data_IF_067211336771
#
_entry.id   IF_067211336771
#
_cell.length_a   1.000
_cell.length_b   1.000
_cell.length_c   1.000
_cell.angle_alpha   90.00
_cell.angle_beta   90.00
_cell.angle_gamma   90.00
#
_symmetry.space_group_name_H-M   'P 1'
#
loop_
_entity.id
_entity.type
_entity.pdbx_description
1 polymer ?
#
# COMPACT_ATOMS: atom_id res chain seq x y z
N UNK A 1 -14.80 -13.07 18.28
CA UNK A 1 -13.73 -13.40 17.00
C UNK A 1 -13.51 -14.40 16.27
N UNK A 2 -13.30 -15.66 16.54
CA UNK A 2 -12.61 -16.68 16.69
C UNK A 2 -14.31 -17.82 15.89
N UNK A 3 -15.09 -17.77 15.72
CA UNK A 3 -16.16 -18.08 15.24
C UNK A 3 -16.70 -17.90 13.61
N UNK A 4 -15.95 -16.70 13.54
CA UNK A 4 -16.36 -16.03 11.92
C UNK A 4 -15.22 -16.73 10.61
N UNK A 5 -14.09 -17.32 10.97
CA UNK A 5 -13.04 -18.00 10.40
C UNK A 5 -13.47 -18.89 10.10
N UNK A 6 -14.63 -20.10 10.72
CA UNK A 6 -15.07 -21.66 10.20
C UNK A 6 -16.46 -21.35 9.43
N UNK A 7 -17.11 -20.00 8.99
CA UNK A 7 -18.00 -19.94 8.52
C UNK A 7 -16.96 -19.60 6.93
N UNK A 8 -16.53 -18.97 6.96
CA UNK A 8 -16.01 -18.37 6.08
C UNK A 8 -15.36 -19.79 4.96
N UNK A 9 -15.16 -20.80 5.51
CA UNK A 9 -14.43 -22.23 5.04
C UNK A 9 -14.93 -23.06 4.37
N UNK A 10 -16.38 -23.05 4.79
CA UNK A 10 -17.46 -23.81 4.40
C UNK A 10 -18.72 -23.71 3.39
N UNK A 11 -18.48 -22.28 2.57
CA UNK A 11 -18.89 -21.89 0.82
C UNK A 11 -20.14 -21.74 1.61
N UNK A 12 -21.01 -21.61 2.93
CA UNK A 12 -22.26 -21.08 2.85
C UNK A 12 -22.67 -20.03 4.06
N UNK A 13 -22.54 -18.98 3.21
CA UNK A 13 -23.06 -18.08 4.29
C UNK A 13 -24.48 -18.12 4.55
N UNK A 14 -24.88 -18.49 5.88
CA UNK A 14 -26.09 -18.36 5.98
C UNK A 14 -26.96 -16.93 5.85
N UNK A 15 -27.74 -16.60 5.56
CA UNK A 15 -29.13 -15.73 5.23
C UNK A 15 -28.79 -14.51 6.29
N UNK A 16 -28.14 -14.55 7.56
CA UNK A 16 -28.55 -13.62 8.57
C UNK A 16 -26.90 -13.36 8.43
N UNK A 17 -25.53 -13.90 7.89
CA UNK A 17 -24.58 -12.87 8.14
C UNK A 17 -24.46 -11.52 7.47
N UNK A 18 -24.50 -10.64 8.42
CA UNK A 18 -23.86 -9.17 8.02
C UNK A 18 -22.58 -9.15 7.32
N UNK A 19 -22.51 -8.65 6.24
CA UNK A 19 -21.41 -8.67 5.58
C UNK A 19 -20.67 -7.10 5.46
N UNK A 20 -21.35 -6.24 6.46
CA UNK A 20 -21.00 -4.70 5.51
C UNK A 20 -20.47 -4.31 7.55
N UNK A 21 -20.44 -5.80 8.22
CA UNK A 21 -19.62 -5.09 9.51
C UNK A 21 -18.26 -4.58 9.64
N UNK A 22 -17.74 -4.13 10.33
CA UNK A 22 -16.19 -3.84 10.51
C UNK A 22 -15.28 -4.04 11.87
N UNK A 23 -14.51 -3.69 11.27
CA UNK A 23 -13.36 -4.32 12.70
C UNK A 23 -12.41 -2.99 13.60
N UNK A 24 -11.89 -3.03 14.43
CA UNK A 24 -11.72 -2.16 14.91
C UNK A 24 -10.74 -0.96 13.97
N UNK A 25 -10.34 -1.69 13.04
CA UNK A 25 -9.31 -0.59 12.16
C UNK A 25 -10.46 -0.19 10.77
N UNK A 26 -11.73 -0.22 10.57
CA UNK A 26 -12.64 -0.14 10.13
C UNK A 26 -12.73 -0.98 8.81
N UNK A 27 -12.49 -2.45 8.76
CA UNK A 27 -12.64 -3.23 7.67
C UNK A 27 -13.68 -4.10 7.55
N UNK A 28 -13.90 -4.49 6.37
CA UNK A 28 -14.98 -5.85 6.72
C UNK A 28 -14.02 -6.74 6.11
N UNK A 29 -15.09 -7.74 5.99
CA UNK A 29 -14.14 -9.28 5.64
C UNK A 29 -13.84 -9.14 4.16
N UNK A 30 -14.70 -8.22 3.13
CA UNK A 30 -14.22 -8.09 1.85
C UNK A 30 -13.17 -7.60 2.06
N UNK A 31 -12.92 -6.87 2.75
CA UNK A 31 -11.16 -5.78 2.96
C UNK A 31 -10.41 -6.62 3.23
N UNK A 32 -10.37 -7.52 4.41
CA UNK A 32 -9.54 -8.21 4.85
C UNK A 32 -8.97 -9.49 3.49
N UNK A 33 -10.13 -9.95 3.10
CA UNK A 33 -10.05 -11.14 2.10
C UNK A 33 -8.86 -10.25 0.99
N UNK A 34 -9.08 -9.31 0.61
CA UNK A 34 -8.85 -8.21 -0.65
C UNK A 34 -7.45 -8.11 -0.01
N UNK A 35 -6.93 -7.64 1.11
CA UNK A 35 -5.91 -6.90 1.32
C UNK A 35 -4.50 -8.32 1.57
N UNK A 36 -5.30 -9.50 2.16
CA UNK A 36 -4.38 -10.86 1.90
C UNK A 36 -4.31 -11.52 0.72
N UNK A 37 -4.72 -10.93 -0.79
CA UNK A 37 -5.03 -11.79 -1.83
C UNK A 37 -5.58 -12.71 -2.16
N UNK A 38 -6.50 -12.69 -0.82
CA UNK A 38 -7.75 -13.70 -0.99
C UNK A 38 -8.68 -13.56 -2.12
N UNK A 39 -8.47 -13.47 -3.27
CA UNK A 39 -9.03 -13.04 -4.50
C UNK A 39 -10.77 -14.01 -4.72
N UNK A 40 -10.60 -15.12 -4.62
CA UNK A 40 -11.43 -15.97 -4.58
C UNK A 40 -12.81 -15.76 -3.51
N UNK A 41 -12.15 -15.56 -2.06
CA UNK A 41 -13.01 -15.07 -1.20
C UNK A 41 -13.88 -13.96 -0.87
N UNK A 42 -12.52 -12.91 -1.65
CA UNK A 42 -13.42 -11.79 -2.33
C UNK A 42 -14.27 -11.24 -3.14
N UNK A 43 -13.85 -12.39 -4.26
CA UNK A 43 -15.32 -12.03 -5.22
C UNK A 43 -16.44 -13.19 -4.18
N UNK A 44 -16.31 -13.71 -3.70
CA UNK A 44 -17.57 -14.81 -2.41
C UNK A 44 -18.03 -13.26 -2.51
N UNK A 45 -17.21 -12.65 -1.48
CA UNK A 45 -18.08 -11.61 -0.82
C UNK A 45 -18.47 -10.26 -1.48
N UNK A 46 -17.98 -9.90 -2.54
CA UNK A 46 -18.42 -9.07 -3.02
C UNK A 46 -19.59 -8.99 -3.62
N UNK A 47 -19.65 -10.23 -4.18
CA UNK A 47 -21.56 -10.52 -4.93
C UNK A 47 -22.68 -10.38 -4.07
N UNK A 48 -23.50 -9.43 -3.70
CA UNK A 48 -24.43 -8.86 -3.11
C UNK A 48 -25.36 -9.40 -4.43
N UNK A 49 -26.88 -9.83 -3.76
CA UNK A 49 -28.14 -9.87 -4.72
C UNK A 49 -28.34 -10.76 -5.56
N UNK A 50 -29.09 -11.91 -5.02
CA UNK A 50 -30.29 -12.70 -6.65
C UNK A 50 -29.43 -14.40 -6.21
N UNK A 51 -30.93 -14.93 -5.56
CA UNK A 51 -30.63 -16.14 -5.64
C UNK A 51 -29.98 -16.96 -6.72
N UNK A 52 -29.10 -17.45 -6.65
CA UNK A 52 -28.21 -18.18 -7.43
C UNK A 52 -27.88 -19.72 -7.07
N UNK A 53 -28.39 -20.30 -7.57
CA UNK A 53 -27.73 -21.59 -6.72
C UNK A 53 -26.09 -22.22 -7.29
N UNK A 54 -25.73 -22.65 -6.33
CA UNK A 54 -24.30 -23.12 -5.86
C UNK A 54 -24.84 -24.70 -7.12
N UNK A 55 -23.92 -24.09 -8.55
CA UNK A 55 -23.69 -24.95 -9.46
C UNK A 55 -22.57 -24.99 -8.81
N UNK A 56 -21.93 -26.45 -8.31
CA UNK A 56 -20.47 -26.96 -7.95
C UNK A 56 -19.57 -27.37 -8.84
N UNK A 57 -19.28 -26.14 -9.00
CA UNK A 57 -17.95 -25.80 -10.00
C UNK A 57 -16.82 -25.86 -8.77
N UNK A 58 -15.93 -26.72 -8.73
CA UNK A 58 -14.86 -27.02 -7.79
C UNK A 58 -14.08 -25.78 -7.87
N UNK A 59 -13.82 -25.29 -6.40
CA UNK A 59 -12.69 -24.15 -6.03
C UNK A 59 -11.20 -24.70 -6.48
N UNK A 60 -11.39 -24.70 -8.05
CA UNK A 60 -10.12 -24.99 -8.82
C UNK A 60 -9.45 -23.37 -8.53
N UNK A 61 -8.50 -23.24 -8.11
CA UNK A 61 -7.60 -22.56 -7.37
C UNK A 61 -7.08 -22.53 -8.93
N UNK A 62 -7.35 -21.00 -9.98
CA UNK A 62 -6.27 -20.53 -10.77
C UNK A 62 -5.17 -20.44 -9.91
N UNK A 63 -4.11 -21.13 -10.84
CA UNK A 63 -2.84 -20.88 -9.83
C UNK A 63 -2.34 -19.52 -9.83
N UNK A 64 -2.35 -18.41 -9.87
CA UNK A 64 -1.68 -17.11 -9.43
C UNK A 64 -1.26 -17.19 -7.75
N UNK A 65 -0.20 -17.02 -7.78
CA UNK A 65 0.54 -16.58 -6.37
C UNK A 65 -0.44 -15.78 -6.29
N UNK A 66 -0.84 -16.26 -4.60
CA UNK A 66 -1.06 -15.68 -3.40
C UNK A 66 -0.54 -14.46 -3.32
N UNK A 67 -0.55 -13.27 -4.01
CA UNK A 67 -0.20 -11.90 -3.70
C UNK A 67 -0.28 -10.76 -3.00
N UNK A 68 -0.06 -10.31 -1.75
CA UNK A 68 -0.90 -8.95 -1.17
C UNK A 68 -0.93 -8.18 -2.03
N UNK A 69 -2.25 -7.25 -1.27
CA UNK A 69 -2.42 -5.94 -1.89
C UNK A 69 -1.53 -5.06 -2.24
N UNK A 70 -0.63 -4.75 -1.49
CA UNK A 70 0.38 -3.51 -1.55
C UNK A 70 1.81 -4.15 -1.99
N UNK A 71 1.90 -5.76 -2.44
CA UNK A 71 2.86 -5.95 -2.94
C UNK A 71 3.69 -5.40 -4.31
N UNK A 72 2.38 -5.14 -5.37
CA UNK A 72 2.13 -5.11 -7.05
C UNK A 72 3.37 -4.05 -6.63
N UNK A 73 4.40 -4.81 -7.57
CA UNK A 73 5.52 -3.51 -7.98
C UNK A 73 5.59 -2.88 -9.63
N UNK A 74 4.60 -2.02 -9.75
CA UNK A 74 4.53 -1.10 -11.23
C UNK A 74 5.82 -0.97 -12.06
N UNK A 75 6.44 -0.03 -10.91
CA UNK A 75 8.28 0.43 -11.25
C UNK A 75 9.11 0.02 -10.79
N UNK A 76 10.19 0.19 -12.14
CA UNK A 76 11.74 -0.18 -12.06
C UNK A 76 12.26 1.18 -10.82
N UNK A 77 12.70 -0.12 -9.94
CA UNK A 77 13.21 1.22 -8.71
C UNK A 77 14.84 2.02 -9.10
N UNK A 78 14.86 0.96 -10.33
CA UNK A 78 16.38 1.91 -10.68
C UNK A 78 17.05 2.80 -9.48
N UNK A 79 17.59 1.73 -8.59
CA UNK A 79 18.18 2.27 -7.65
C UNK A 79 19.81 2.54 -7.86
N UNK A 80 20.39 1.99 -8.42
CA UNK A 80 21.79 2.26 -9.36
C UNK A 80 21.84 4.07 -9.41
N UNK A 81 21.05 4.51 -9.74
CA UNK A 81 20.95 6.15 -10.38
C UNK A 81 20.58 6.93 -8.85
N UNK A 82 20.26 5.97 -7.64
CA UNK A 82 19.89 7.25 -6.88
C UNK A 82 20.28 8.49 -6.23
N UNK A 83 22.11 7.93 -6.36
CA UNK A 83 23.36 8.82 -6.10
C UNK A 83 23.49 9.78 -7.25
N UNK A 84 23.12 9.21 -8.11
CA UNK A 84 23.65 10.13 -9.32
C UNK A 84 22.69 11.53 -9.23
N UNK A 85 23.60 12.25 -9.02
CA UNK A 85 22.96 13.60 -9.06
C UNK A 85 22.72 14.41 -9.66
N UNK A 86 23.30 14.29 -11.01
CA UNK A 86 22.95 15.00 -12.11
C UNK A 86 22.00 14.63 -12.60
N UNK A 87 21.95 12.99 -12.97
CA UNK A 87 20.63 12.75 -13.75
C UNK A 87 19.52 12.73 -12.70
N UNK A 88 19.51 12.52 -11.54
CA UNK A 88 18.34 13.11 -10.45
C UNK A 88 18.03 14.69 -10.73
N UNK A 89 18.65 15.39 -11.39
CA UNK A 89 18.18 16.94 -11.04
C UNK A 89 17.61 17.21 -13.11
N UNK A 90 18.51 16.54 -13.64
CA UNK A 90 17.71 16.21 -15.08
C UNK A 90 16.53 15.50 -15.19
N UNK A 91 16.33 14.69 -14.25
CA UNK A 91 14.91 13.58 -13.90
C UNK A 91 13.85 14.30 -13.52
N UNK A 92 14.12 14.87 -12.66
CA UNK A 92 13.44 15.84 -11.77
C UNK A 92 12.34 16.96 -12.99
N UNK A 93 13.17 17.54 -13.67
CA UNK A 93 13.44 18.93 -14.56
C UNK A 93 12.33 18.19 -15.61
N UNK A 94 12.38 17.06 -15.92
CA UNK A 94 11.33 16.60 -16.88
C UNK A 94 9.95 17.14 -17.10
N UNK A 95 9.45 16.83 -18.26
CA UNK A 95 7.94 17.42 -18.42
C UNK A 95 6.85 16.03 -18.29
N UNK A 96 7.87 14.96 -18.38
CA UNK A 96 7.12 13.57 -18.67
C UNK A 96 7.25 12.89 -16.74
N UNK A 97 7.83 13.64 -15.90
CA UNK A 97 8.28 13.26 -14.61
C UNK A 97 6.89 13.39 -13.81
N UNK A 98 6.82 12.02 -13.02
CA UNK A 98 5.24 12.30 -12.11
C UNK A 98 5.41 12.34 -11.09
N UNK A 99 4.48 13.37 -10.39
CA UNK A 99 4.94 13.82 -8.95
C UNK A 99 3.68 13.29 -7.95
N UNK A 100 3.65 12.47 -6.80
CA UNK A 100 2.55 12.47 -6.30
C UNK A 100 2.82 13.16 -4.94
N UNK A 101 1.77 13.77 -4.82
CA UNK A 101 1.53 14.70 -3.17
C UNK A 101 1.41 14.24 -2.35
N UNK A 102 1.75 14.10 -1.09
CA UNK A 102 1.82 14.03 -0.12
C UNK A 102 1.06 14.77 1.32
N UNK A 103 0.42 14.99 2.20
CA UNK A 103 0.22 15.70 2.80
C UNK A 103 0.01 14.63 4.48
N UNK A 104 0.91 14.42 5.17
CA UNK A 104 1.03 14.19 6.84
C UNK A 104 0.76 12.28 6.49
N UNK A 105 1.51 12.02 5.45
CA UNK A 105 1.95 10.95 4.71
C UNK A 105 0.58 10.03 4.09
N UNK A 106 -0.45 11.08 3.83
CA UNK A 106 -1.82 11.13 2.96
C UNK A 106 -1.03 11.26 1.86
N UNK A 107 -1.62 10.11 0.89
CA UNK A 107 -1.46 10.28 -0.58
C UNK A 107 -2.63 11.40 -0.91
N UNK A 108 -2.40 12.13 -2.12
CA UNK A 108 -3.49 12.78 -2.72
C UNK A 108 -4.22 12.19 -3.54
N UNK A 109 -5.51 11.68 -3.83
CA UNK A 109 -6.32 11.11 -4.74
C UNK A 109 -7.41 11.98 -5.84
N UNK A 110 -7.24 11.89 -6.56
CA UNK A 110 -8.95 12.23 -7.67
C UNK A 110 -9.62 10.96 -7.31
N UNK A 111 -11.20 11.59 -6.89
CA UNK A 111 -11.91 10.44 -6.69
C UNK A 111 -12.91 10.62 -8.61
N UNK A 112 -13.45 9.02 -8.74
CA UNK A 112 -14.39 8.98 -10.02
C UNK A 112 -15.74 9.60 -9.41
N UNK A 113 -16.49 10.08 -10.64
CA UNK A 113 -17.44 10.37 -9.88
C UNK A 113 -18.49 9.53 -8.66
N UNK A 114 -19.22 10.50 -8.33
CA UNK A 114 -19.75 10.00 -6.68
C UNK A 114 -20.61 8.34 -7.10
N UNK A 115 -20.29 7.43 -6.70
CA UNK A 115 -20.93 6.10 -6.38
C UNK A 115 -22.10 6.39 -5.55
N UNK A 116 -23.42 6.27 -5.76
CA UNK A 116 -24.65 6.68 -5.28
C UNK A 116 -24.83 6.09 -3.61
N UNK A 117 -25.26 7.34 -2.84
CA UNK A 117 -25.60 7.11 -1.59
C UNK A 117 -24.86 5.98 -0.51
N UNK A 118 -23.29 7.46 -0.04
CA UNK A 118 -23.05 6.46 1.50
C UNK A 118 -21.28 5.71 1.37
N UNK A 119 -21.50 5.38 -0.42
CA UNK A 119 -20.10 4.62 -0.06
C UNK A 119 -19.16 5.17 -1.28
N UNK A 120 -18.25 5.64 -0.99
CA UNK A 120 -16.89 6.15 -1.61
C UNK A 120 -16.53 4.81 -2.64
N UNK A 121 -16.70 5.57 -4.12
CA UNK A 121 -16.14 4.80 -4.81
C UNK A 121 -14.66 4.37 -4.99
N UNK A 122 -14.08 3.84 -6.42
CA UNK A 122 -13.05 3.73 -6.82
C UNK A 122 -11.86 4.66 -6.78
N UNK A 123 -10.77 5.11 -6.53
CA UNK A 123 -10.02 6.29 -6.71
C UNK A 123 -8.64 5.96 -7.62
N UNK A 124 -7.97 7.28 -8.09
CA UNK A 124 -6.52 7.11 -8.31
C UNK A 124 -5.70 8.27 -8.15
N UNK A 125 -4.39 7.78 -8.16
CA UNK A 125 -3.35 8.62 -7.66
C UNK A 125 -3.66 10.03 -8.60
N UNK A 126 -3.32 11.36 -7.74
CA UNK A 126 -3.43 12.52 -8.62
C UNK A 126 -1.90 12.38 -8.86
N UNK A 127 -1.60 12.29 -10.05
CA UNK A 127 -0.50 12.81 -10.79
C UNK A 127 -0.27 14.10 -11.45
N UNK A 128 0.89 14.53 -10.91
CA UNK A 128 0.89 16.12 -10.98
C UNK A 128 2.40 16.30 -11.85
N UNK A 129 2.48 17.29 -12.13
CA UNK A 129 3.93 17.37 -13.37
C UNK A 129 4.82 18.41 -12.60
N UNK A 130 6.15 18.66 -12.98
CA UNK A 130 7.22 19.21 -12.11
C UNK A 130 6.71 20.55 -12.11
N UNK A 131 6.24 21.50 -13.13
CA UNK A 131 5.62 22.56 -12.70
C UNK A 131 5.02 23.18 -11.80
N UNK A 132 3.96 22.07 -11.14
CA UNK A 132 2.39 22.44 -10.49
C UNK A 132 3.49 21.94 -9.44
N UNK A 133 5.04 21.81 -8.95
CA UNK A 133 5.64 21.92 -7.66
C UNK A 133 6.56 21.99 -7.52
N UNK A 134 7.25 22.65 -8.36
CA UNK A 134 8.42 23.50 -8.30
C UNK A 134 9.10 24.36 -7.17
N UNK A 135 7.91 25.16 -6.87
CA UNK A 135 7.93 26.04 -5.59
C UNK A 135 8.04 24.98 -4.45
N UNK A 136 7.48 24.13 -4.22
CA UNK A 136 7.57 23.07 -3.06
C UNK A 136 8.28 22.44 -2.94
N UNK A 137 9.84 22.20 -4.09
CA UNK A 137 10.33 21.34 -3.92
C UNK A 137 11.79 22.52 -3.36
N UNK A 138 11.68 23.23 -3.49
CA UNK A 138 12.58 24.49 -2.64
C UNK A 138 12.24 25.00 -1.33
N UNK A 139 11.48 24.28 -0.71
CA UNK A 139 11.05 24.46 0.28
C UNK A 139 11.56 23.21 1.48
N UNK A 140 12.23 23.97 2.32
CA UNK A 140 13.11 23.29 3.24
C UNK A 140 13.06 22.04 3.93
N UNK A 141 11.73 22.22 4.39
CA UNK A 141 11.16 21.27 4.69
C UNK A 141 10.17 20.12 4.30
N UNK A 142 10.17 20.21 2.40
CA UNK A 142 9.56 19.29 1.60
C UNK A 142 10.52 18.27 1.63
N UNK A 143 10.06 16.34 1.73
CA UNK A 143 10.93 15.50 1.00
C UNK A 143 10.44 14.91 -0.17
N UNK A 144 11.38 14.90 -0.75
CA UNK A 144 11.47 14.29 -2.04
C UNK A 144 11.76 12.79 -1.90
N UNK A 145 11.25 11.70 -2.74
CA UNK A 145 11.66 10.23 -2.88
C UNK A 145 11.32 9.74 -4.43
N UNK A 146 12.35 9.67 -4.92
CA UNK A 146 12.01 8.84 -6.31
C UNK A 146 11.74 7.53 -6.27
N UNK A 147 10.60 6.90 -6.52
CA UNK A 147 9.72 5.40 -6.85
C UNK A 147 10.31 4.70 -7.77
N UNK A 148 11.23 5.29 -8.86
CA UNK A 148 11.54 4.79 -9.94
C UNK A 148 10.98 5.25 -11.42
N UNK A 149 10.97 4.21 -12.47
CA UNK A 149 10.71 4.86 -13.65
C UNK A 149 9.60 3.52 -14.29
N UNK A 150 8.70 4.25 -14.99
CA UNK A 150 7.38 2.82 -16.10
C UNK A 150 8.23 2.08 -16.38
N UNK A 151 8.09 0.29 -15.71
CA UNK A 151 8.50 -0.53 -16.81
C UNK A 151 8.21 -0.41 -18.35
N UNK A 152 9.53 0.01 -19.11
CA UNK A 152 9.56 0.48 -20.30
C UNK A 152 8.82 -0.57 -21.11
N UNK A 153 7.98 0.09 -21.87
CA UNK A 153 7.01 -0.32 -22.87
C UNK A 153 7.96 -0.61 -24.25
N UNK A 154 7.66 -1.78 -25.13
CA UNK A 154 8.32 -2.21 -25.91
C UNK A 154 8.75 -1.33 -27.60
N UNK A 155 8.71 0.34 -27.18
CA UNK A 155 8.79 1.12 -28.01
C UNK A 155 9.54 1.93 -27.81
N UNK A 156 10.89 1.70 -27.26
CA UNK A 156 12.12 2.88 -27.18
C UNK A 156 12.33 4.17 -26.59
N UNK A 157 10.82 4.85 -26.35
CA UNK A 157 10.97 6.23 -25.10
C UNK A 157 11.30 6.16 -23.79
N UNK A 158 12.02 6.51 -23.33
CA UNK A 158 12.50 7.03 -21.94
C UNK A 158 11.55 6.74 -21.21
N UNK A 159 11.41 5.77 -19.99
CA UNK A 159 10.08 6.18 -19.59
C UNK A 159 10.07 6.66 -18.27
N UNK A 160 8.90 7.04 -17.87
CA UNK A 160 8.65 8.85 -17.11
C UNK A 160 8.95 8.01 -15.80
N UNK A 161 9.65 8.80 -14.90
CA UNK A 161 9.87 9.14 -13.85
C UNK A 161 9.39 9.56 -12.52
N UNK A 162 8.92 8.53 -11.19
CA UNK A 162 7.77 9.46 -10.34
C UNK A 162 8.76 9.11 -9.19
N UNK A 163 7.98 10.28 -8.25
CA UNK A 163 8.24 10.90 -7.27
C UNK A 163 7.10 11.08 -6.61
N UNK A 164 7.74 10.68 -4.76
CA UNK A 164 6.89 11.30 -3.84
C UNK A 164 7.63 12.62 -3.31
N UNK A 165 6.40 13.21 -3.13
CA UNK A 165 6.59 14.83 -2.50
C UNK A 165 5.90 14.68 -0.99
N UNK A 166 6.59 15.41 -0.13
CA UNK A 166 5.52 15.45 1.57
C UNK A 166 6.24 16.89 1.74
N UNK A 167 5.01 18.00 1.75
CA UNK A 167 5.38 19.02 1.72
C UNK A 167 5.06 19.63 3.08
N UNK A 168 4.80 20.70 3.69
CA UNK A 168 4.03 20.86 5.38
C UNK A 168 3.52 21.95 4.59
N UNK A 169 2.81 22.48 3.10
CA UNK A 169 2.44 23.54 3.38
C UNK A 169 0.96 22.78 3.54
N UNK A 170 -0.49 23.60 3.86
CA UNK A 170 -1.61 23.45 4.17
C UNK A 170 -1.99 22.86 3.12
N UNK A 171 -2.64 21.80 3.56
CA UNK A 171 -3.97 20.96 2.63
C UNK A 171 -4.40 21.16 1.75
N UNK A 172 -5.57 22.15 1.89
CA UNK A 172 -6.23 23.00 1.14
C UNK A 172 -5.52 23.81 -0.59
N UNK A 173 -4.47 24.48 0.38
CA UNK A 173 -3.36 25.06 -0.82
C UNK A 173 -2.75 23.32 -1.64
N UNK A 174 -2.34 22.76 -0.88
CA UNK A 174 -1.50 21.56 -1.78
C UNK A 174 -3.18 20.61 -2.45
N UNK A 175 -4.41 21.12 -2.44
CA UNK A 175 -5.40 20.47 -3.26
C UNK A 175 -5.66 21.30 -4.28
N UNK A 176 -5.39 22.67 -4.31
CA UNK A 176 -5.57 23.75 -5.11
C UNK A 176 -5.03 23.15 -6.59
N UNK A 177 -3.80 22.99 -6.17
CA UNK A 177 -2.24 22.12 -7.17
C UNK A 177 -3.45 20.68 -7.99
N UNK A 178 -3.98 20.32 -7.36
CA UNK A 178 -4.07 18.98 -7.91
C UNK A 178 -5.70 18.94 -8.93
N UNK A 179 -6.29 20.69 -8.84
CA UNK A 179 -7.23 20.86 -9.33
C UNK A 179 -8.88 21.14 -8.50
N UNK A 180 -7.97 21.40 -6.90
CA UNK A 180 -9.06 21.63 -5.82
C UNK A 180 -9.70 20.33 -5.13
N UNK A 181 -10.93 20.71 -4.38
CA UNK A 181 -11.25 20.12 -3.55
C UNK A 181 -12.49 19.11 -4.06
N UNK A 182 -13.03 19.48 -5.26
CA UNK A 182 -13.89 19.13 -5.85
C UNK A 182 -13.60 17.77 -6.31
N UNK A 183 -12.77 17.73 -7.08
CA UNK A 183 -11.69 16.37 -7.35
C UNK A 183 -10.87 16.14 -7.00
N UNK A 184 -10.34 16.53 -6.12
CA UNK A 184 -9.05 15.67 -5.28
C UNK A 184 -9.39 15.51 -3.68
N UNK A 185 -8.72 14.68 -2.79
CA UNK A 185 -9.01 14.87 -1.85
C UNK A 185 -8.07 14.00 -1.10
N UNK A 186 -6.90 13.98 0.40
CA UNK A 186 -6.22 13.27 0.51
C UNK A 186 -7.15 12.09 1.68
N UNK A 187 -6.27 10.81 1.51
CA UNK A 187 -6.99 9.81 1.91
C UNK A 187 -7.21 9.94 3.44
N UNK A 188 -8.04 9.81 4.37
CA UNK A 188 -8.11 10.25 5.85
C UNK A 188 -8.20 8.83 6.77
N UNK A 189 -8.87 7.81 6.11
CA UNK A 189 -8.71 6.42 7.18
C UNK A 189 -7.86 5.71 6.49
N UNK A 190 -6.46 5.51 7.47
CA UNK A 190 -5.67 4.13 6.86
C UNK A 190 -6.09 3.27 6.63
N UNK A 191 -5.01 2.25 5.81
CA UNK A 191 -5.65 0.74 5.73
C UNK A 191 -7.08 0.48 4.28
N UNK A 192 -7.90 1.48 5.20
CA UNK A 192 -9.15 1.20 4.52
C UNK A 192 -9.37 1.65 3.29
N UNK A 193 -8.92 3.52 3.49
CA UNK A 193 -8.80 4.17 1.83
C UNK A 193 -8.43 3.72 1.04
N UNK A 194 -7.03 3.13 1.74
CA UNK A 194 -5.90 2.74 0.44
C UNK A 194 -6.14 1.76 -0.08
N UNK A 195 -7.64 0.92 0.14
CA UNK A 195 -7.97 -0.30 -0.32
C UNK A 195 -9.21 0.20 -2.12
N UNK A 196 -9.53 1.24 -2.05
CA UNK A 196 -9.86 1.99 -3.12
C UNK A 196 -9.29 2.14 -4.21
N UNK A 197 -7.91 1.90 -4.04
CA UNK A 197 -6.99 2.01 -5.05
C UNK A 197 -6.85 0.85 -5.95
N UNK A 198 -6.36 0.67 -7.30
CA UNK A 198 -6.02 0.02 -7.71
C UNK A 198 -4.11 -1.02 -6.85
N UNK A 199 -4.37 -2.06 -7.32
CA UNK A 199 -3.22 -2.63 -6.60
C UNK A 199 -1.48 -1.96 -6.80
N UNK A 200 -1.54 -1.99 -8.19
CA UNK A 200 -0.83 -1.12 -8.73
C UNK A 200 -0.03 0.58 -8.12
N UNK A 201 -1.19 1.29 -8.08
CA UNK A 201 -1.11 2.16 -7.24
C UNK A 201 -1.11 2.13 -5.77
N UNK A 202 -1.42 0.99 -5.02
CA UNK A 202 -1.18 0.49 -3.42
C UNK A 202 -0.12 0.37 -3.42
N UNK A 203 0.45 -0.66 -4.54
CA UNK A 203 2.18 -0.77 -4.46
C UNK A 203 3.15 0.68 -4.16
N UNK A 204 2.75 1.36 -4.90
CA UNK A 204 3.55 2.63 -5.60
C UNK A 204 3.44 3.35 -3.90
N UNK A 205 2.29 3.55 -3.77
CA UNK A 205 1.79 4.03 -2.55
C UNK A 205 2.52 3.53 -1.16
N UNK A 206 2.69 2.61 -0.95
CA UNK A 206 3.15 1.44 0.23
C UNK A 206 4.56 1.73 0.11
N UNK A 207 5.37 2.12 -1.15
CA UNK A 207 7.03 2.23 -0.95
C UNK A 207 6.74 2.96 -0.90
N UNK A 208 5.90 4.84 -1.50
CA UNK A 208 6.11 5.97 -1.08
C UNK A 208 6.30 6.64 -0.01
N UNK A 209 4.85 5.67 0.78
CA UNK A 209 4.66 6.25 2.50
C UNK A 209 5.50 5.84 3.06
N UNK A 210 5.90 4.63 2.79
CA UNK A 210 6.89 3.75 4.30
C UNK A 210 8.54 4.75 3.99
N UNK A 211 8.47 5.37 3.16
CA UNK A 211 9.76 5.87 2.92
C UNK A 211 9.85 7.22 3.79
N UNK A 212 9.00 8.15 3.50
CA UNK A 212 8.36 9.23 3.92
C UNK A 212 7.92 8.97 5.33
N UNK A 213 7.25 8.57 5.78
CA UNK A 213 7.30 7.78 7.26
C UNK A 213 8.43 7.88 7.97
N UNK A 214 9.50 7.12 7.57
CA UNK A 214 11.12 7.07 8.01
C UNK A 214 11.54 8.36 7.91
N UNK A 215 11.16 9.28 6.92
CA UNK A 215 11.83 10.50 7.19
C UNK A 215 11.43 11.26 7.94
N UNK A 216 9.86 11.00 8.74
CA UNK A 216 9.12 11.98 9.26
C UNK A 216 9.77 11.58 10.82
N UNK A 217 9.62 10.26 11.17
CA UNK A 217 10.15 10.03 12.23
C UNK A 217 11.69 9.90 12.69
N UNK A 218 12.61 10.05 11.80
CA UNK A 218 14.00 9.65 11.64
C UNK A 218 14.85 11.04 11.40
N UNK A 219 14.32 12.04 11.73
CA UNK A 219 14.91 13.54 11.86
C UNK A 219 16.69 13.83 12.10
N UNK A 220 16.70 13.09 13.53
CA UNK A 220 17.66 13.01 13.70
C UNK A 220 18.84 11.61 13.83
N UNK A 221 20.05 11.64 14.04
CA UNK A 221 21.29 10.72 13.92
C UNK A 221 20.79 9.94 15.30
N UNK A 222 20.58 8.52 14.51
CA UNK A 222 20.25 7.91 16.21
C UNK A 222 21.93 7.34 16.88
N UNK A 223 22.89 7.67 16.52
CA UNK A 223 24.05 7.53 16.76
C UNK A 223 24.63 8.64 17.87
N UNK A 224 24.39 9.84 17.43
CA UNK A 224 25.22 11.39 18.08
C UNK A 224 23.98 12.02 18.65
N UNK A 225 22.15 11.93 18.62
CA UNK A 225 21.62 12.69 18.18
C UNK A 225 21.21 13.91 17.36
N UNK A 226 22.40 14.31 16.83
CA UNK A 226 22.81 16.04 15.80
C UNK A 226 21.18 15.67 14.61
N UNK A 227 21.30 16.68 13.44
CA UNK A 227 20.34 16.46 12.59
C UNK A 227 20.77 15.47 11.62
N UNK A 228 19.94 15.16 10.67
CA UNK A 228 20.67 15.04 9.57
C UNK A 228 20.00 14.94 8.27
N UNK A 229 20.71 14.93 6.79
CA UNK A 229 19.91 15.32 5.63
C UNK A 229 19.35 14.35 4.82
N UNK A 230 18.11 14.48 4.02
CA UNK A 230 18.31 13.02 2.78
C UNK A 230 19.33 13.24 1.77
N UNK A 231 19.52 11.96 1.51
CA UNK A 231 20.36 11.69 0.00
C UNK A 231 19.83 10.82 -0.55
N UNK A 232 20.70 10.21 -1.41
CA UNK A 232 20.40 9.19 -2.40
C UNK A 232 18.84 9.44 -2.32
N UNK A 233 18.32 10.28 -3.26
CA UNK A 233 16.96 10.34 -3.62
C UNK A 233 15.78 9.77 -2.23
N UNK A 234 16.26 10.35 -1.46
CA UNK A 234 15.10 9.94 -0.29
C UNK A 234 15.77 8.37 0.64
N UNK A 235 16.32 7.35 -0.18
CA UNK A 235 16.67 6.33 0.58
C UNK A 235 17.87 6.68 1.29
N UNK A 236 18.35 7.80 1.60
CA UNK A 236 19.57 7.92 2.74
C UNK A 236 19.18 9.00 3.34
N UNK A 237 19.80 8.89 4.59
CA UNK A 237 20.28 10.27 5.93
C UNK A 237 21.55 10.06 6.37
N UNK A 238 22.19 11.25 6.09
CA UNK A 238 23.66 11.52 6.07
C UNK A 238 23.08 12.17 7.96
N UNK A 239 23.97 12.25 8.34
CA UNK A 239 24.10 12.65 9.61
C UNK A 239 24.95 14.31 9.36
N UNK A 240 24.62 15.07 10.00
CA UNK A 240 25.13 16.66 9.91
C UNK A 240 26.63 16.95 10.52
N UNK A 241 26.72 16.14 11.21
CA UNK A 241 28.15 16.16 12.38
C UNK A 241 29.04 15.20 11.61
N UNK A 242 30.22 16.21 11.47
CA UNK A 242 30.96 15.55 10.64
C UNK A 242 31.99 14.33 11.30
N UNK A 243 31.95 14.29 12.33
CA UNK A 243 32.90 13.50 13.06
C UNK A 243 31.91 12.25 13.34
N UNK A 244 30.88 12.20 13.40
CA UNK A 244 29.67 10.83 13.80
C UNK A 244 30.38 9.92 13.22
N UNK A 245 29.93 8.37 13.78
CA UNK A 245 30.60 7.39 13.62
C UNK A 245 29.86 6.67 11.84
N UNK A 246 28.69 7.18 12.53
CA UNK A 246 27.60 6.94 11.36
C UNK A 246 28.02 7.31 9.95
N UNK A 247 28.68 8.08 10.02
CA UNK A 247 29.37 8.53 8.53
C UNK A 247 30.89 7.73 7.94
N UNK A 248 31.07 6.88 9.01
CA UNK A 248 32.23 6.11 8.88
C UNK A 248 32.11 5.05 8.43
N UNK A 249 31.63 4.46 7.43
CA UNK A 249 31.33 3.19 6.61
C UNK A 249 30.31 3.00 6.71
N UNK A 250 29.15 2.22 6.20
CA UNK A 250 28.50 1.33 6.01
C UNK A 250 27.37 1.30 7.36
N UNK A 251 26.43 2.11 7.40
CA UNK A 251 25.23 1.68 9.19
C UNK A 251 24.01 1.39 8.66
N UNK A 252 23.31 0.81 9.14
CA UNK A 252 21.96 0.48 9.03
C UNK A 252 20.96 1.58 9.75
N UNK A 253 21.51 2.87 10.24
CA UNK A 253 20.90 3.93 10.70
C UNK A 253 20.74 4.93 9.98
N UNK A 254 21.84 4.82 8.62
CA UNK A 254 21.45 5.69 7.64
C UNK A 254 20.18 5.51 6.44
N UNK A 255 19.10 3.92 6.42
CA UNK A 255 18.35 3.76 5.55
C UNK A 255 17.22 3.49 5.93
N UNK A 256 16.49 3.34 5.01
CA UNK A 256 14.78 3.29 5.59
C UNK A 256 14.97 1.78 6.25
N UNK A 257 13.83 1.94 7.58
CA UNK A 257 13.47 0.87 7.95
C UNK A 257 12.48 -0.48 7.57
N UNK A 258 12.34 -1.36 7.31
CA UNK A 258 11.60 -2.32 7.14
C UNK A 258 11.01 -3.31 8.18
N UNK A 259 9.89 -3.30 8.35
CA UNK A 259 9.17 -3.55 9.76
C UNK A 259 9.04 -5.65 9.81
N UNK A 260 9.54 -6.44 10.03
CA UNK A 260 9.19 -7.80 9.81
C UNK A 260 8.30 -7.89 10.86
N UNK A 261 6.86 -7.90 11.04
CA UNK A 261 6.13 -8.26 12.03
C UNK A 261 6.21 -9.58 11.48
N UNK A 262 5.59 -11.24 12.00
CA UNK A 262 4.82 -11.84 11.48
C UNK A 262 3.88 -11.85 11.53
N UNK A 263 3.37 -12.12 9.80
CA UNK A 263 1.80 -12.30 9.86
C UNK A 263 2.02 -13.66 10.85
N UNK A 264 1.10 -13.21 11.97
CA UNK A 264 0.37 -14.07 12.45
C UNK A 264 -1.03 -14.48 11.39
N UNK A 265 -0.56 -16.03 10.88
CA UNK A 265 -1.44 -16.05 10.56
C UNK A 265 -2.11 -17.12 12.40
N UNK A 266 -3.27 -16.49 12.16
CA UNK A 266 -4.17 -17.10 13.24
C UNK A 266 -4.29 -18.57 13.27
N UNK A 267 -4.26 -18.82 14.55
CA UNK A 267 -3.73 -20.24 14.85
C UNK A 267 -4.74 -21.03 14.52
N UNK A 268 -4.80 -22.54 14.12
CA UNK A 268 -5.41 -22.99 13.15
C UNK A 268 -6.46 -22.91 14.49
N UNK A 269 -7.79 -22.46 14.65
CA UNK A 269 -9.42 -23.18 15.90
C UNK A 269 -8.98 -24.25 16.17
N UNK A 270 -8.89 -24.55 17.67
CA UNK A 270 -9.41 -25.72 18.18
C UNK A 270 -9.95 -26.50 17.45
N UNK A 271 -11.10 -26.12 16.43
CA UNK A 271 -12.69 -26.11 16.10
C UNK A 271 -11.66 -27.18 14.62
N UNK A 272 -10.91 -27.13 14.05
CA UNK A 272 -9.60 -27.66 12.88
C UNK A 272 -9.36 -29.21 13.79
N UNK A 273 -8.76 -29.27 15.22
CA UNK A 273 -8.34 -30.38 15.74
C UNK A 273 -10.16 -31.44 16.23
N UNK A 274 -10.90 -30.84 16.35
CA UNK A 274 -12.16 -31.48 16.53
C UNK A 274 -13.00 -32.10 15.25
N UNK A 275 -12.72 -31.36 14.05
CA UNK A 275 -13.40 -32.00 12.65
C UNK A 275 -12.43 -33.43 12.25
N UNK A 276 -11.01 -32.93 12.39
CA UNK A 276 -9.98 -34.10 12.27
C UNK A 276 -10.20 -35.58 12.85
N UNK A 277 -10.38 -35.06 14.31
CA UNK A 277 -11.45 -35.84 15.44
C UNK A 277 -12.21 -37.24 14.80
N UNK A 278 -13.42 -35.99 14.50
CA UNK A 278 -14.73 -37.16 14.22
C UNK A 278 -14.17 -37.75 12.88
N UNK A 279 -13.56 -37.15 11.84
CA UNK A 279 -13.44 -37.52 10.63
C UNK A 279 -12.58 -39.27 10.71
N UNK A 280 -11.88 -39.03 11.81
CA UNK A 280 -11.31 -40.55 12.43
C UNK A 280 -11.69 -41.12 13.09
N UNK A 281 -12.80 -40.82 13.93
CA UNK A 281 -13.63 -41.88 14.50
C UNK A 281 -14.61 -42.40 13.61
N UNK A 282 -15.29 -41.61 12.83
CA UNK A 282 -15.96 -42.39 11.57
C UNK A 282 -15.39 -42.63 10.47
N UNK A 283 -14.04 -42.69 10.38
CA UNK A 283 -13.61 -44.01 9.69
C UNK A 283 -12.96 -45.16 10.36
N UNK A 284 -12.97 -45.05 11.95
CA UNK A 284 -12.84 -46.80 12.62
C UNK A 284 -13.97 -47.42 12.57
N UNK A 285 -15.03 -46.30 12.66
CA UNK A 285 -16.63 -47.04 12.90
C UNK A 285 -17.12 -47.62 11.44
N UNK A 286 -16.61 -47.51 10.40
CA UNK A 286 -16.87 -47.70 9.28
C UNK A 286 -15.93 -49.27 8.57
N UNK A 287 -15.15 -49.57 9.58
CA UNK A 287 -14.24 -50.67 9.29
C UNK A 287 -14.71 -51.54 10.17
N UNK A 288 -15.73 -51.62 11.16
CA UNK A 288 -16.32 -52.39 11.79
C UNK A 288 -17.63 -52.93 11.78
N UNK A 289 -17.76 -53.23 10.33
CA UNK A 289 -19.42 -53.71 9.81
C UNK A 289 -18.75 -54.60 8.61
#
# INVERSE_FOLDING_TARGET
>A
MWSWWIIMAAGAFPSSCDRLCVNGSAQTAYDVAKFWGHGHIAALLARSGGGGGLSGGGLAGGGGAQENFFSREPLDRLSSRRADAVWMDATQSRLDSVYLLFSRLSPMVSTGAKVSAGAKGPCRLRRLSYQAVRDLLQQPESVLVFLGVERAAAGGAEPRAWFALDSSEDAGELLKRGGGQQECSFLTTPNRDLLRLSEEEAGVVAQARSVLAWHDRYRFCPTCGARTRPEDAGYKRSCLEPQCRSRQGVHNTCYPRVGTGPAHNPPASPAHNATLKNLSLNQQKERKV
#
